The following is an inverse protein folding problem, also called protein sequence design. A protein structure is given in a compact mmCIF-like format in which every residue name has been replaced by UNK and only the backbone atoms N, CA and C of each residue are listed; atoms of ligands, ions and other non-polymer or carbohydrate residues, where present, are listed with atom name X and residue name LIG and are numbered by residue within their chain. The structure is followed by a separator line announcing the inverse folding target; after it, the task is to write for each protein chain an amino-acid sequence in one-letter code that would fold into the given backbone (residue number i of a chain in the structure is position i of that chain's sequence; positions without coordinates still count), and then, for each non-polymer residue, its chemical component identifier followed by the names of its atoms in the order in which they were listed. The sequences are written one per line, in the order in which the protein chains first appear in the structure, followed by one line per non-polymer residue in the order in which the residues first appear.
data_IF_289286677365
#
_entry.id   IF_289286677365
#
_cell.length_a   1.000
_cell.length_b   1.000
_cell.length_c   1.000
_cell.angle_alpha   90.00
_cell.angle_beta   90.00
_cell.angle_gamma   90.00
#
_symmetry.space_group_name_H-M   'P 1'
#
loop_
_entity.id
_entity.type
_entity.pdbx_description
1 polymer ?
#
# COMPACT_ATOMS: atom_id res chain seq x y z
N UNK A 1 -19.90 19.81 2.35
CA UNK A 1 -18.91 19.47 3.27
C UNK A 1 -18.11 19.02 3.30
N UNK A 2 -16.79 19.42 3.19
CA UNK A 2 -15.16 19.42 3.11
C UNK A 2 -15.28 18.08 4.95
N UNK A 3 -14.66 17.53 4.68
CA UNK A 3 -14.33 16.62 5.73
C UNK A 3 -12.66 16.89 6.24
N UNK A 4 -12.41 17.63 6.92
CA UNK A 4 -10.84 18.29 7.37
C UNK A 4 -9.85 16.94 7.25
N UNK A 5 -8.79 17.16 7.44
CA UNK A 5 -7.81 16.48 8.36
C UNK A 5 -7.77 16.28 9.45
N UNK A 6 -8.84 15.29 9.69
CA UNK A 6 -9.69 14.99 10.76
C UNK A 6 -9.03 13.55 11.31
N UNK A 7 -8.66 13.87 12.79
CA UNK A 7 -7.97 13.40 13.89
C UNK A 7 -6.86 13.98 14.55
N UNK A 8 -7.35 14.50 16.29
CA UNK A 8 -6.08 14.66 17.30
C UNK A 8 -5.14 16.12 16.52
N UNK A 9 -5.01 17.25 16.74
CA UNK A 9 -4.00 18.28 16.63
C UNK A 9 -2.36 17.50 16.43
N UNK A 10 -2.39 16.87 16.86
CA UNK A 10 -1.00 15.84 17.02
C UNK A 10 -0.63 14.84 15.77
N UNK A 11 -1.76 14.31 15.08
CA UNK A 11 -1.76 13.14 14.64
C UNK A 11 -1.68 14.15 13.45
N UNK A 12 -2.37 14.95 12.93
CA UNK A 12 -2.74 15.91 11.78
C UNK A 12 -0.96 16.34 11.74
N UNK A 13 -0.42 17.02 12.64
CA UNK A 13 1.23 17.31 12.33
C UNK A 13 2.25 15.96 11.57
N UNK A 14 1.80 14.75 12.07
CA UNK A 14 3.12 13.48 11.87
C UNK A 14 2.39 12.86 10.49
N UNK A 15 1.26 13.18 9.83
CA UNK A 15 -0.09 12.34 8.98
C UNK A 15 0.79 13.71 7.61
N UNK A 16 0.86 14.90 8.35
CA UNK A 16 1.32 16.05 7.16
C UNK A 16 2.59 16.43 6.92
N UNK A 17 3.20 15.50 7.86
CA UNK A 17 4.77 15.01 7.84
C UNK A 17 5.04 14.24 6.38
N UNK A 18 4.30 13.12 7.26
CA UNK A 18 4.70 12.18 6.13
C UNK A 18 4.20 12.66 4.46
N UNK A 19 2.52 12.80 4.36
CA UNK A 19 2.45 13.92 2.96
C UNK A 19 3.24 14.81 2.48
N UNK A 20 3.57 15.62 3.39
CA UNK A 20 4.83 16.54 2.61
C UNK A 20 5.73 15.89 2.01
N UNK A 21 6.59 14.97 2.77
CA UNK A 21 8.09 14.27 2.53
C UNK A 21 7.82 13.18 1.45
N UNK A 22 7.05 13.24 1.01
CA UNK A 22 6.62 12.12 -0.09
C UNK A 22 6.10 13.21 -0.89
N UNK A 23 5.88 13.87 -1.38
CA UNK A 23 5.99 15.39 -2.12
C UNK A 23 6.87 15.73 -2.12
N UNK A 24 7.59 16.11 -1.67
CA UNK A 24 8.97 17.13 -1.80
C UNK A 24 9.99 15.71 -2.44
N UNK A 25 9.87 14.59 -2.00
CA UNK A 25 11.37 13.67 -2.43
C UNK A 25 11.03 13.32 -3.68
N UNK A 26 9.52 13.28 -4.75
CA UNK A 26 8.98 12.53 -5.52
C UNK A 26 7.99 12.94 -6.42
N UNK A 27 7.53 14.35 -5.59
CA UNK A 27 6.67 15.02 -6.72
C UNK A 27 7.00 15.73 -7.36
N UNK A 28 7.92 16.66 -7.06
CA UNK A 28 7.67 18.30 -8.13
C UNK A 28 9.11 18.24 -8.70
N UNK A 29 8.60 18.06 -10.03
CA UNK A 29 9.98 17.79 -11.22
C UNK A 29 10.91 19.42 -10.48
N UNK A 30 12.11 18.47 -11.20
CA UNK A 30 13.55 19.28 -10.49
C UNK A 30 13.46 20.29 -9.24
N UNK A 31 12.69 19.86 -8.48
CA UNK A 31 13.01 20.35 -7.03
C UNK A 31 13.20 18.86 -6.42
N UNK A 32 12.72 17.91 -6.47
CA UNK A 32 12.83 16.79 -5.62
C UNK A 32 13.86 16.53 -6.46
N UNK A 33 14.65 15.39 -5.06
CA UNK A 33 16.06 14.82 -5.65
C UNK A 33 16.02 13.82 -6.12
N UNK A 34 14.68 13.19 -6.05
CA UNK A 34 14.64 11.76 -6.75
C UNK A 34 13.01 11.65 -7.56
N UNK A 35 13.40 12.91 -7.84
CA UNK A 35 11.77 13.36 -9.00
C UNK A 35 11.29 11.99 -9.47
N UNK A 36 9.97 11.70 -9.60
CA UNK A 36 9.69 10.61 -10.29
C UNK A 36 7.87 11.32 -10.80
N UNK A 37 7.64 10.64 -12.03
CA UNK A 37 6.53 10.73 -12.55
C UNK A 37 5.89 9.70 -11.79
N UNK A 38 4.23 10.08 -12.04
CA UNK A 38 3.09 8.97 -11.49
C UNK A 38 3.48 7.65 -11.35
N UNK A 39 3.61 6.97 -12.76
CA UNK A 39 4.11 6.26 -13.11
C UNK A 39 5.03 5.48 -12.87
N UNK A 40 6.11 6.08 -13.04
CA UNK A 40 7.31 5.84 -12.36
C UNK A 40 7.46 5.79 -10.40
N UNK A 41 7.05 6.56 -10.17
CA UNK A 41 6.94 6.43 -8.55
C UNK A 41 6.18 5.21 -8.14
N UNK A 42 4.74 4.81 -9.07
CA UNK A 42 3.65 3.64 -8.52
C UNK A 42 4.78 2.33 -9.15
N UNK A 43 5.41 2.11 -10.29
CA UNK A 43 6.63 1.03 -10.59
C UNK A 43 7.40 0.92 -9.47
N UNK A 44 8.30 2.62 -8.60
CA UNK A 44 9.19 2.49 -7.85
C UNK A 44 8.21 1.60 -6.57
N UNK A 45 7.25 2.03 -5.84
CA UNK A 45 6.57 1.33 -4.82
C UNK A 45 6.19 0.04 -4.82
N UNK A 46 5.57 -0.35 -6.17
CA UNK A 46 5.66 -1.58 -6.47
C UNK A 46 7.07 -2.76 -6.14
N UNK A 47 7.96 -2.22 -6.91
CA UNK A 47 9.46 -3.25 -6.94
C UNK A 47 9.68 -3.07 -5.27
N UNK A 48 9.16 -2.03 -4.21
CA UNK A 48 9.51 -2.44 -3.10
C UNK A 48 8.62 -2.99 -2.18
N UNK A 49 7.37 -3.84 -2.95
CA UNK A 49 6.34 -4.63 -2.22
C UNK A 49 6.75 -5.87 -2.30
N UNK A 50 6.74 -6.50 -1.16
CA UNK A 50 6.95 -8.30 -1.28
C UNK A 50 4.92 -8.61 -2.17
N UNK A 51 5.15 -10.08 -2.38
CA UNK A 51 3.96 -10.45 -2.85
C UNK A 51 3.13 -11.39 -1.74
N UNK A 52 1.77 -10.89 -1.70
CA UNK A 52 1.11 -11.27 -0.66
C UNK A 52 0.39 -12.34 -0.91
N UNK A 53 1.09 -13.34 0.05
CA UNK A 53 0.45 -14.46 -0.49
C UNK A 53 0.82 -15.41 0.78
N UNK A 54 1.03 -14.60 1.91
CA UNK A 54 1.77 -15.28 3.30
C UNK A 54 0.66 -17.07 4.14
N UNK A 55 -0.38 -16.44 3.39
CA UNK A 55 -1.73 -17.54 4.12
C UNK A 55 -2.48 -18.05 2.80
N UNK A 56 -3.29 -19.42 3.33
CA UNK A 56 -3.83 -20.08 2.18
C UNK A 56 -4.85 -19.04 2.77
N UNK A 57 -5.71 -18.80 0.87
CA UNK A 57 -6.85 -17.51 0.95
C UNK A 57 -6.37 -16.09 1.18
N UNK A 58 -5.13 -16.09 1.55
CA UNK A 58 -4.56 -14.80 1.91
C UNK A 58 -5.25 -13.98 -0.13
N UNK A 59 -5.53 -12.40 0.58
CA UNK A 59 -5.95 -11.58 -0.28
C UNK A 59 -4.95 -10.69 -1.28
N UNK A 60 -5.17 -10.68 -2.47
CA UNK A 60 -4.52 -9.83 -3.04
C UNK A 60 -4.21 -8.67 -2.96
N UNK A 61 -5.29 -7.93 -2.24
CA UNK A 61 -5.74 -6.66 -1.97
C UNK A 61 -5.29 -6.36 -0.32
N UNK A 62 -4.71 -7.64 0.69
CA UNK A 62 -4.31 -7.18 1.91
C UNK A 62 -3.17 -6.18 1.66
N UNK A 63 -2.80 -5.59 2.70
CA UNK A 63 -1.48 -4.51 2.23
C UNK A 63 -0.90 -4.00 3.87
N UNK A 64 -1.40 -5.05 4.94
CA UNK A 64 -0.84 -5.27 5.98
C UNK A 64 -0.63 -6.15 7.09
N UNK A 65 0.14 -6.74 7.85
CA UNK A 65 -0.25 -7.79 8.66
C UNK A 65 0.23 -7.35 10.24
N UNK A 66 -0.40 -7.54 11.00
CA UNK A 66 -0.14 -7.10 12.71
C UNK A 66 0.38 -8.73 13.21
N UNK A 67 1.44 -9.56 13.07
CA UNK A 67 1.72 -10.52 14.26
C UNK A 67 1.56 -10.15 15.65
N UNK A 68 1.34 -11.10 16.52
CA UNK A 68 0.86 -11.05 17.43
C UNK A 68 2.38 -11.88 18.37
N UNK A 69 2.58 -11.23 19.61
CA UNK A 69 3.64 -12.14 20.75
C UNK A 69 2.65 -13.17 21.18
N UNK A 70 1.14 -13.42 21.48
CA UNK A 70 0.30 -14.17 22.29
C UNK A 70 0.23 -15.33 21.54
N UNK A 71 0.23 -15.85 19.75
CA UNK A 71 0.27 -16.54 19.62
C UNK A 71 -0.13 -16.48 17.77
N UNK A 72 0.24 -17.82 17.47
CA UNK A 72 0.54 -17.64 15.66
C UNK A 72 -0.53 -17.10 15.12
N UNK A 73 -2.05 -16.78 15.59
CA UNK A 73 -2.84 -15.96 14.93
C UNK A 73 -2.32 -14.22 14.53
N UNK A 74 -2.84 -13.71 13.05
CA UNK A 74 -2.44 -12.53 12.53
C UNK A 74 -3.37 -11.82 12.21
N UNK A 75 -3.20 -10.62 12.05
CA UNK A 75 -4.73 -10.24 11.97
C UNK A 75 -4.12 -9.44 10.34
N UNK A 76 -4.79 -9.30 9.56
CA UNK A 76 -4.47 -8.83 8.10
C UNK A 76 -5.61 -7.57 7.95
N UNK A 77 -5.03 -6.52 6.86
CA UNK A 77 -6.25 -5.77 6.81
C UNK A 77 -6.22 -5.99 5.40
N UNK A 78 -7.30 -5.95 4.81
CA UNK A 78 -7.24 -5.77 3.18
C UNK A 78 -8.20 -4.67 2.60
N UNK A 79 -7.67 -4.49 1.53
CA UNK A 79 -8.03 -2.43 0.84
C UNK A 79 -9.73 -3.38 0.63
N UNK A 80 -10.70 -2.51 0.49
CA UNK A 80 -12.07 -2.54 -0.27
C UNK A 80 -12.09 -2.08 -1.51
N UNK A 81 -12.18 -2.49 -2.34
CA UNK A 81 -11.89 -1.69 -3.66
C UNK A 81 -13.35 -1.38 -4.26
N UNK A 82 -13.70 -0.63 -5.19
CA UNK A 82 -14.87 0.05 -6.33
C UNK A 82 -14.09 -0.27 -7.48
N UNK A 83 -14.28 -0.58 -8.72
CA UNK A 83 -14.12 -0.40 -9.81
C UNK A 83 -14.09 1.37 -10.01
N UNK A 84 -12.95 1.31 -11.05
CA UNK A 84 -12.71 3.34 -10.59
C UNK A 84 -13.78 3.68 -11.62
N UNK A 85 -14.70 3.27 -12.59
CA UNK A 85 -15.65 3.33 -14.20
C UNK A 85 -16.75 3.53 -12.99
N UNK A 86 -17.59 2.16 -12.76
CA UNK A 86 -18.60 1.92 -12.22
C UNK A 86 -18.72 2.36 -11.08
N UNK A 87 -17.70 2.06 -9.99
CA UNK A 87 -17.94 2.48 -8.59
C UNK A 87 -18.36 1.33 -7.69
N UNK A 88 -18.64 -0.18 -8.32
CA UNK A 88 -19.63 -0.25 -7.90
C UNK A 88 -17.88 -1.60 -7.17
N UNK A 89 -18.59 -2.28 -5.78
CA UNK A 89 -17.82 -2.66 -4.95
C UNK A 89 -17.24 -4.20 -5.98
N UNK A 90 -15.58 -4.54 -6.01
CA UNK A 90 -14.93 -5.84 -6.46
C UNK A 90 -14.82 -6.66 -5.04
N UNK A 91 -14.41 -7.79 -5.52
CA UNK A 91 -14.06 -8.77 -5.45
C UNK A 91 -12.22 -8.63 -5.02
N UNK A 92 -11.93 -7.95 -6.18
CA UNK A 92 -10.51 -8.09 -6.36
C UNK A 92 -9.98 -6.89 -6.99
N UNK A 93 -8.33 -6.10 -6.94
CA UNK A 93 -7.45 -5.58 -7.59
C UNK A 93 -7.40 -6.20 -8.90
N UNK A 94 -7.25 -7.36 -8.86
CA UNK A 94 -6.72 -8.17 -9.74
C UNK A 94 -7.20 -7.91 -11.29
N UNK A 95 -6.15 -7.27 -12.36
CA UNK A 95 -6.90 -7.34 -13.95
C UNK A 95 -7.61 -6.23 -13.94
N UNK A 96 -7.75 -4.86 -13.20
CA UNK A 96 -8.87 -4.19 -12.78
C UNK A 96 -8.31 -2.64 -12.31
N UNK A 97 -8.39 -1.99 -13.22
CA UNK A 97 -8.25 -0.29 -12.40
C UNK A 97 -9.71 0.19 -11.15
N UNK A 98 -9.17 -0.01 -9.93
CA UNK A 98 -9.91 0.51 -8.97
C UNK A 98 -9.31 0.93 -8.39
N UNK A 99 -10.20 2.29 -7.23
CA UNK A 99 -10.24 3.19 -6.39
C UNK A 99 -10.90 2.66 -5.02
N UNK A 100 -9.68 3.06 -3.46
CA UNK A 100 -10.56 2.38 -2.14
C UNK A 100 -12.13 2.87 -1.91
N UNK A 101 -12.46 2.14 -1.27
CA UNK A 101 -14.02 2.37 -0.98
C UNK A 101 -13.80 3.61 0.09
N UNK A 102 -14.65 4.75 -0.10
CA UNK A 102 -14.69 5.52 0.43
C UNK A 102 -15.22 5.61 1.77
N UNK A 103 -15.81 4.66 2.04
CA UNK A 103 -16.97 4.58 3.23
C UNK A 103 -16.12 3.49 4.02
N UNK A 104 -15.39 2.68 3.94
CA UNK A 104 -14.67 1.51 4.44
C UNK A 104 -13.96 1.07 3.83
N UNK A 105 -12.37 2.07 3.71
CA UNK A 105 -11.20 1.85 2.95
C UNK A 105 -10.65 0.78 2.72
N UNK A 106 -10.46 0.25 4.36
CA UNK A 106 -9.43 -1.04 4.88
C UNK A 106 -10.31 -1.85 6.37
N UNK A 107 -10.45 -3.27 5.16
CA UNK A 107 -11.22 -3.95 6.36
C UNK A 107 -10.63 -4.54 7.45
N UNK A 108 -10.14 -5.06 8.38
CA UNK A 108 -9.43 -6.16 9.49
C UNK A 108 -10.07 -7.29 9.60
N UNK A 109 -9.51 -8.14 9.36
CA UNK A 109 -9.84 -9.51 9.90
C UNK A 109 -8.70 -10.45 10.66
N UNK A 110 -9.04 -11.25 11.21
CA UNK A 110 -8.26 -12.48 11.83
C UNK A 110 -7.68 -13.85 11.13
N UNK A 111 -6.72 -14.02 10.95
CA UNK A 111 -6.19 -15.03 10.15
C UNK A 111 -5.55 -16.29 11.14
N UNK A 112 -6.25 -17.18 11.39
CA UNK A 112 -6.08 -18.18 12.17
C UNK A 112 -5.03 -19.16 11.89
N UNK A 113 -3.93 -19.63 12.34
CA UNK A 113 -2.74 -20.17 12.10
C UNK A 113 -2.70 -21.52 13.59
N UNK A 114 -3.62 -21.09 14.59
CA UNK A 114 -3.02 -22.52 15.15
C UNK A 114 -3.68 -23.58 14.66
N UNK A 115 -2.57 -24.65 14.87
CA UNK A 115 -3.15 -26.38 13.55
C UNK A 115 -4.62 -27.10 14.89
N UNK A 116 -4.55 -26.79 16.13
CA UNK A 116 -5.79 -27.20 17.21
C UNK A 116 -7.06 -26.54 16.45
N UNK A 117 -6.97 -25.15 16.35
CA UNK A 117 -8.07 -24.51 15.69
C UNK A 117 -8.83 -24.81 14.24
N UNK A 118 -7.64 -24.71 13.61
CA UNK A 118 -7.34 -25.05 11.66
C UNK A 118 -8.24 -26.90 11.82
N UNK A 119 -7.74 -27.65 12.30
CA UNK A 119 -8.10 -29.24 12.68
C UNK A 119 -9.46 -28.89 12.90
N UNK A 120 -9.66 -28.31 14.17
CA UNK A 120 -11.20 -28.41 14.66
C UNK A 120 -12.49 -27.70 13.53
N UNK A 121 -12.06 -26.32 12.74
CA UNK A 121 -12.29 -26.37 11.82
C UNK A 121 -12.80 -26.95 10.36
N UNK A 122 -11.58 -27.97 10.21
CA UNK A 122 -11.81 -28.70 8.88
C UNK A 122 -12.59 -29.97 9.38
N UNK A 123 -12.74 -30.53 10.98
CA UNK A 123 -13.81 -31.40 10.95
C UNK A 123 -14.96 -31.22 11.45
N UNK A 124 -15.22 -29.60 11.46
CA UNK A 124 -16.63 -29.10 11.23
C UNK A 124 -16.80 -28.54 9.73
N UNK A 125 -16.10 -29.02 8.69
CA UNK A 125 -16.17 -28.82 6.93
C UNK A 125 -16.10 -27.03 6.77
N UNK A 126 -15.52 -26.26 7.59
CA UNK A 126 -15.06 -25.06 7.20
C UNK A 126 -13.13 -25.14 7.16
N UNK A 127 -13.12 -24.54 5.69
CA UNK A 127 -12.46 -24.53 4.79
C UNK A 127 -11.76 -23.26 4.79
N UNK A 128 -12.32 -22.53 5.47
CA UNK A 128 -11.78 -20.68 5.57
C UNK A 128 -11.21 -20.52 7.02
N UNK A 129 -10.15 -20.25 6.70
CA UNK A 129 -9.13 -19.87 8.38
C UNK A 129 -9.67 -18.75 8.50
N UNK A 130 -10.54 -17.30 7.68
CA UNK A 130 -10.23 -15.57 8.45
C UNK A 130 -11.39 -15.67 9.04
N UNK A 131 -11.48 -15.33 10.58
CA UNK A 131 -13.00 -14.47 10.99
C UNK A 131 -12.67 -13.22 11.22
N UNK A 132 -14.03 -12.52 11.23
CA UNK A 132 -14.33 -11.25 11.11
C UNK A 132 -13.92 -10.78 12.31
N UNK A 133 -13.16 -9.21 12.79
CA UNK A 133 -13.05 -9.18 14.34
C UNK A 133 -14.75 -8.99 14.79
N UNK A 134 -14.72 -8.75 15.92
CA UNK A 134 -15.67 -8.60 16.62
C UNK A 134 -15.75 -6.76 16.84
N UNK A 135 -16.80 -6.82 16.98
CA UNK A 135 -16.77 -4.69 17.94
C UNK A 135 -16.21 -4.87 18.67
N UNK A 136 -15.83 -5.37 19.71
CA UNK A 136 -14.75 -5.02 20.75
C UNK A 136 -13.33 -5.30 19.92
N UNK A 137 -12.94 -6.03 19.20
CA UNK A 137 -11.42 -5.97 18.50
C UNK A 137 -11.51 -4.76 17.82
N UNK A 138 -11.94 -4.34 16.75
CA UNK A 138 -12.39 -3.58 16.06
C UNK A 138 -12.23 -2.23 16.58
N UNK A 139 -13.35 -1.97 17.85
CA UNK A 139 -12.73 -0.41 18.43
C UNK A 139 -11.58 -0.15 19.43
N UNK A 140 -10.98 -1.77 19.96
CA UNK A 140 -9.84 -1.41 20.75
C UNK A 140 -8.76 -2.02 20.78
N UNK A 141 -8.75 -2.70 19.59
CA UNK A 141 -7.37 -3.16 19.94
C UNK A 141 -6.88 -3.58 17.79
N UNK A 142 -7.87 -3.62 17.18
CA UNK A 142 -7.01 -3.62 15.75
C UNK A 142 -7.96 -3.28 15.01
N UNK A 143 -8.76 -2.27 15.04
CA UNK A 143 -9.25 -1.29 14.21
C UNK A 143 -8.48 -0.52 13.17
N UNK A 144 -9.03 0.07 11.84
CA UNK A 144 -8.13 1.27 11.63
C UNK A 144 -9.29 2.35 11.20
N UNK A 145 -9.10 3.20 11.32
CA UNK A 145 -9.76 4.73 10.51
C UNK A 145 -8.85 4.57 9.48
N UNK A 146 -9.46 5.07 8.19
CA UNK A 146 -8.24 5.59 6.89
C UNK A 146 -9.18 6.89 5.76
N UNK A 147 -8.80 7.79 6.06
CA UNK A 147 -9.70 9.34 5.74
C UNK A 147 -8.97 10.08 4.57
N UNK A 148 -9.89 10.26 3.36
CA UNK A 148 -9.32 10.89 2.30
C UNK A 148 -7.95 11.95 2.05
N UNK A 149 -7.13 12.18 1.62
CA UNK A 149 -6.25 13.49 1.68
C UNK A 149 -7.02 13.81 0.86
N UNK A 150 -7.54 15.03 1.12
CA UNK A 150 -7.71 16.38 0.35
C UNK A 150 -6.34 17.26 -0.10
N UNK A 151 -6.48 17.02 -0.91
CA UNK A 151 -4.81 17.63 -1.62
C UNK A 151 -5.13 18.85 -1.20
N UNK A 152 -5.61 20.40 -1.39
CA UNK A 152 -6.19 21.45 -1.54
C UNK A 152 -5.77 21.73 -0.01
N UNK A 153 -6.48 21.04 1.15
CA UNK A 153 -6.58 21.57 2.40
C UNK A 153 -5.47 21.25 2.84
N UNK A 154 -4.25 20.03 2.22
CA UNK A 154 -2.67 20.06 2.65
C UNK A 154 -1.94 20.60 2.05
N UNK A 155 -2.12 21.68 1.03
CA UNK A 155 -1.21 22.59 0.37
C UNK A 155 -1.67 23.74 0.75
N UNK A 156 -3.10 24.32 1.45
CA UNK A 156 -3.29 25.00 2.38
C UNK A 156 -2.45 24.78 3.31
N UNK A 157 -2.85 23.78 4.46
CA UNK A 157 -1.93 23.24 5.16
C UNK A 157 -0.50 23.73 5.36
N UNK A 158 -0.06 23.54 4.53
CA UNK A 158 1.65 23.86 4.35
C UNK A 158 2.31 24.99 3.83
N UNK A 159 1.48 26.21 3.35
CA UNK A 159 1.53 27.00 3.27
C UNK A 159 0.84 27.89 4.63
N UNK A 160 0.72 27.40 5.32
CA UNK A 160 0.12 28.12 6.97
C UNK A 160 1.08 27.77 8.21
N UNK A 161 1.82 26.83 8.14
CA UNK A 161 2.52 25.89 9.45
C UNK A 161 3.68 25.25 8.89
N UNK A 162 3.51 25.19 7.75
CA UNK A 162 5.09 25.19 7.30
C UNK A 162 6.08 26.21 6.14
N UNK A 163 5.60 27.76 6.19
CA UNK A 163 5.71 28.19 4.59
C UNK A 163 7.04 28.59 4.56
N UNK A 164 7.66 28.37 5.33
CA UNK A 164 9.59 28.01 4.83
C UNK A 164 10.10 26.96 4.26
N UNK A 165 9.75 25.88 4.29
CA UNK A 165 9.78 24.53 3.56
C UNK A 165 8.86 25.19 2.08
N UNK A 166 7.81 25.05 2.57
CA UNK A 166 6.88 25.33 1.19
C UNK A 166 7.38 26.27 0.63
N UNK A 167 7.59 27.71 1.23
CA UNK A 167 8.26 28.65 -0.23
C UNK A 167 9.77 28.04 -0.40
N UNK A 168 10.85 27.68 0.29
CA UNK A 168 11.72 26.78 -0.56
C UNK A 168 11.04 25.78 -1.72
N UNK A 169 10.08 24.74 -1.01
CA UNK A 169 9.78 24.08 -2.78
C UNK A 169 9.17 24.64 -3.98
N UNK A 170 8.25 25.97 -3.67
CA UNK A 170 8.26 27.00 -4.66
C UNK A 170 9.14 27.28 -4.93
N UNK A 171 10.13 27.57 -4.55
CA UNK A 171 11.55 28.58 -4.91
C UNK A 171 12.37 27.52 -5.99
N UNK A 172 12.47 26.19 -5.70
CA UNK A 172 13.50 24.97 -6.17
C UNK A 172 12.60 24.94 -7.15
N UNK A 173 11.17 25.09 -7.52
CA UNK A 173 10.15 24.56 -9.04
C UNK A 173 10.59 25.65 -9.42
N UNK A 174 10.42 27.36 -9.41
CA UNK A 174 10.48 28.02 -10.01
C UNK A 174 11.75 28.16 -10.73
N UNK A 175 12.84 28.01 -9.96
CA UNK A 175 14.75 28.01 -10.18
C UNK A 175 14.74 26.89 -11.13
N UNK A 176 14.18 25.50 -11.07
CA UNK A 176 14.49 24.56 -11.83
C UNK A 176 13.69 24.56 -12.86
N UNK A 177 13.22 25.52 -13.55
CA UNK A 177 13.16 25.97 -14.95
C UNK A 177 12.90 25.38 -16.46
N UNK A 178 11.33 25.26 -16.93
CA UNK A 178 10.60 24.30 -17.72
C UNK A 178 11.54 22.95 -17.90
N UNK A 179 11.92 22.50 -16.88
CA UNK A 179 12.20 20.76 -17.09
C UNK A 179 10.62 20.34 -17.57
N UNK A 180 10.47 20.16 -18.82
CA UNK A 180 8.81 19.97 -19.44
C UNK A 180 8.90 18.67 -18.46
N UNK A 181 7.61 19.08 -17.91
CA UNK A 181 6.88 17.04 -17.89
C UNK A 181 7.00 16.13 -18.83
N UNK A 182 7.80 15.18 -18.38
CA UNK A 182 8.30 14.42 -19.61
C UNK A 182 6.89 13.54 -20.15
N UNK A 183 6.78 13.95 -21.23
CA UNK A 183 5.59 13.68 -22.17
C UNK A 183 5.57 12.00 -22.02
N UNK A 184 5.13 11.35 -20.95
CA UNK A 184 5.30 10.05 -21.61
C UNK A 184 3.46 9.57 -21.22
N UNK A 185 2.37 11.18 -21.04
CA UNK A 185 0.98 10.84 -21.07
C UNK A 185 0.28 11.84 -21.92
N UNK A 186 0.99 12.42 -23.11
CA UNK A 186 0.03 13.44 -24.17
C UNK A 186 -1.15 12.06 -24.83
N UNK A 187 -2.19 12.29 -24.10
CA UNK A 187 -3.15 12.03 -24.59
C UNK A 187 -3.35 12.49 -26.17
N UNK A 188 -3.63 11.79 -27.43
CA UNK A 188 -4.12 12.49 -28.68
C UNK A 188 -5.65 12.12 -28.07
N UNK A 189 -6.10 13.27 -28.77
CA UNK A 189 -7.62 13.67 -28.18
C UNK A 189 -8.04 12.83 -29.58
N UNK A 190 -8.68 11.92 -29.51
CA UNK A 190 -9.60 10.93 -30.68
C UNK A 190 -10.61 12.01 -31.31
N UNK A 191 -10.51 12.94 -32.10
CA UNK A 191 -11.22 13.35 -33.33
C UNK A 191 -11.86 12.97 -34.23
N UNK A 192 -12.87 12.41 -33.74
CA UNK A 192 -13.91 11.80 -34.60
C UNK A 192 -14.37 12.98 -35.90
N UNK A 193 -13.74 12.85 -37.01
CA UNK A 193 -13.89 13.61 -38.09
C UNK A 193 -15.06 13.04 -38.92
N UNK A 194 -16.40 14.49 -38.83
CA UNK A 194 -17.27 14.62 -39.87
C UNK A 194 -17.44 15.30 -40.22
N UNK A 195 -16.58 15.41 -41.91
CA UNK A 195 -16.64 16.33 -43.00
C UNK A 195 -17.35 17.44 -43.36
N UNK A 196 -16.36 18.03 -43.81
CA UNK A 196 -17.31 19.11 -45.14
C UNK A 196 -16.55 20.74 -44.44
N UNK A 197 -15.79 21.50 -45.32
CA UNK A 197 -15.16 22.53 -45.23
C UNK A 197 -14.26 23.22 -45.69
N UNK A 198 -13.87 23.33 -46.78
CA UNK A 198 -12.80 24.27 -47.45
C UNK A 198 -12.37 25.69 -47.12
N UNK A 199 -11.55 25.92 -46.62
CA UNK A 199 -10.62 27.05 -46.73
C UNK A 199 -9.32 27.47 -46.36
N UNK A 200 -8.72 28.22 -46.92
CA UNK A 200 -6.91 27.94 -46.79
C UNK A 200 -6.38 29.43 -45.92
N UNK A 201 -5.84 29.19 -44.95
CA UNK A 201 -5.30 29.78 -44.31
C UNK A 201 -3.84 28.90 -43.35
N UNK A 202 -2.79 29.72 -43.73
CA UNK A 202 -1.47 29.19 -43.30
C UNK A 202 -1.62 29.13 -41.41
N UNK A 203 -1.34 28.15 -41.41
CA UNK A 203 -1.23 27.87 -39.52
C UNK A 203 -0.01 27.51 -39.38
N UNK A 204 0.67 28.85 -38.54
CA UNK A 204 2.18 28.57 -38.17
C UNK A 204 1.78 27.63 -37.16
N UNK A 205 2.92 26.85 -37.08
CA UNK A 205 3.01 25.66 -35.44
C UNK A 205 3.34 26.52 -34.54
N UNK A 206 2.70 26.20 -33.67
CA UNK A 206 2.31 27.43 -32.05
C UNK A 206 3.28 25.77 -31.91
N UNK A 207 4.51 26.42 -31.36
CA UNK A 207 5.68 25.88 -30.63
C UNK A 207 4.68 25.98 -29.05
N UNK A 208 4.69 25.16 -27.91
CA UNK A 208 4.19 25.19 -26.86
C UNK A 208 4.81 26.60 -26.04
N UNK A 209 3.71 27.83 -26.05
CA UNK A 209 4.02 28.76 -25.22
C UNK A 209 4.55 28.35 -23.43
N UNK A 210 6.08 28.61 -23.71
CA UNK A 210 6.24 28.04 -22.17
C UNK A 210 5.60 28.98 -21.09
N UNK A 211 4.62 28.47 -20.15
CA UNK A 211 4.12 28.93 -19.26
C UNK A 211 5.09 29.92 -17.83
N UNK A 212 4.86 31.03 -18.00
CA UNK A 212 5.91 31.10 -16.19
C UNK A 212 5.25 30.07 -15.31
N UNK A 213 6.15 29.51 -15.05
CA UNK A 213 6.31 28.66 -13.25
C UNK A 213 5.75 29.64 -12.34
N UNK A 214 4.79 29.20 -11.91
CA UNK A 214 3.95 29.91 -10.43
C UNK A 214 3.86 28.76 -10.00
N UNK A 215 3.63 29.42 -8.43
CA UNK A 215 3.27 29.06 -7.28
C UNK A 215 1.72 27.98 -7.47
N UNK A 216 0.58 28.41 -8.15
CA UNK A 216 -0.28 28.13 -8.87
C UNK A 216 0.01 26.72 -9.46
N UNK A 217 0.72 27.52 -10.25
CA UNK A 217 1.21 25.95 -11.41
C UNK A 217 2.16 24.80 -10.52
N UNK A 218 2.40 25.09 -9.67
CA UNK A 218 3.01 23.68 -8.44
C UNK A 218 2.03 23.34 -7.91
N UNK A 219 0.55 24.29 -7.48
CA UNK A 219 -0.19 23.51 -6.93
C UNK A 219 -1.24 22.28 -7.94
N UNK A 220 -1.29 22.85 -9.15
CA UNK A 220 -2.08 22.40 -10.43
C UNK A 220 -1.05 21.08 -10.19
N UNK A 221 0.32 20.52 -10.55
CA UNK A 221 0.78 19.36 -10.74
C UNK A 221 1.07 18.91 -9.82
N UNK A 222 1.24 19.17 -8.45
CA UNK A 222 1.00 18.66 -7.47
C UNK A 222 -0.64 17.54 -7.24
N UNK A 223 -1.42 18.07 -7.66
CA UNK A 223 -2.67 17.80 -7.34
C UNK A 223 -3.07 16.67 -8.33
N UNK A 224 -2.43 17.36 -10.12
CA UNK A 224 -2.23 16.14 -10.91
C UNK A 224 -1.68 14.77 -10.32
N UNK A 225 -0.69 14.79 -9.92
CA UNK A 225 0.15 13.88 -9.42
C UNK A 225 -0.12 12.80 -8.25
N UNK A 226 -1.02 13.84 -6.94
CA UNK A 226 -1.67 13.16 -6.24
C UNK A 226 -3.02 11.92 -6.85
N UNK A 227 -3.58 12.59 -7.36
CA UNK A 227 -4.50 12.51 -7.87
C UNK A 227 -4.53 11.05 -8.77
N UNK A 228 -3.35 10.06 -8.79
CA UNK A 228 -2.94 9.24 -10.02
C UNK A 228 -3.23 7.94 -8.44
N UNK A 229 -3.02 8.78 -7.40
CA UNK A 229 -2.77 7.31 -6.01
C UNK A 229 -4.31 7.35 -5.39
N UNK A 230 -4.88 8.37 -5.22
CA UNK A 230 -6.19 8.30 -4.50
C UNK A 230 -5.58 8.46 -2.77
N UNK A 231 -4.62 8.94 -2.66
CA UNK A 231 -3.95 8.89 -1.25
C UNK A 231 -5.23 9.07 -0.12
N UNK A 232 -5.00 8.01 1.14
CA UNK A 232 -5.48 8.25 2.68
C UNK A 232 -4.78 8.09 3.37
N UNK A 233 -5.19 8.74 4.49
CA UNK A 233 -4.45 8.65 5.95
C UNK A 233 -4.86 7.61 6.73
N UNK A 234 -4.18 6.39 7.49
CA UNK A 234 -4.48 5.62 8.53
C UNK A 234 -4.20 5.69 9.15
N UNK A 235 -4.80 5.29 10.50
CA UNK A 235 -4.83 5.19 12.11
C UNK A 235 -4.92 3.88 12.27
N UNK A 236 -3.81 2.87 12.79
CA UNK A 236 -4.40 1.66 13.70
C UNK A 236 -4.40 2.01 14.76
N UNK A 237 -5.85 1.31 15.45
CA UNK A 237 -5.90 1.10 16.96
C UNK A 237 -4.41 0.28 17.48
N UNK A 238 -3.76 -0.53 16.76
CA UNK A 238 -2.83 -1.45 17.71
C UNK A 238 -1.53 -0.05 17.16
N UNK A 239 -1.47 0.62 16.42
CA UNK A 239 -0.44 1.73 16.04
C UNK A 239 -0.44 3.09 16.19
N UNK A 240 -1.10 3.40 17.82
CA UNK A 240 -1.71 4.76 17.44
C UNK A 240 -0.61 6.32 17.28
N UNK A 241 0.44 5.90 17.27
CA UNK A 241 1.29 6.85 16.78
C UNK A 241 2.63 6.60 15.62
N UNK A 242 1.80 5.46 15.06
CA UNK A 242 2.53 5.40 13.51
C UNK A 242 1.19 6.34 12.44
N UNK A 243 1.68 7.06 11.45
CA UNK A 243 0.87 7.32 10.42
C UNK A 243 1.61 6.01 9.72
N UNK A 244 0.02 6.23 8.53
CA UNK A 244 0.23 5.50 7.31
C UNK A 244 -0.42 6.30 6.41
N UNK A 245 0.27 6.39 4.95
CA UNK A 245 -0.20 6.92 3.86
C UNK A 245 -0.75 6.06 3.06
N UNK A 246 -1.52 5.49 3.08
CA UNK A 246 -2.55 4.47 2.03
C UNK A 246 -2.30 4.66 0.45
N UNK A 247 -2.07 4.35 -0.31
CA UNK A 247 -1.93 4.35 -1.39
C UNK A 247 -2.14 3.24 -2.24
N UNK A 248 -4.06 3.83 -3.26
CA UNK A 248 -4.32 2.86 -4.28
C UNK A 248 -3.21 3.12 -5.75
N UNK A 249 -2.60 1.89 -5.73
CA UNK A 249 -1.33 2.33 -7.18
C UNK A 249 -2.24 1.27 -8.05
N UNK A 250 -2.52 2.51 -9.21
CA UNK A 250 -3.48 1.71 -10.83
C UNK A 250 -2.12 0.67 -11.90
N UNK A 251 -3.09 0.26 -12.15
CA UNK A 251 -2.34 -0.85 -13.33
C UNK A 251 -1.38 0.20 -14.18
N UNK A 252 -0.34 -0.72 -14.42
CA UNK A 252 0.88 0.08 -15.06
C UNK A 252 1.56 -0.62 -16.70
N UNK A 253 0.27 -1.45 -16.95
CA UNK A 253 0.17 -1.67 -18.31
C UNK A 253 -0.94 -1.26 -18.99
N UNK A 254 -1.01 -0.45 -20.34
CA UNK A 254 -2.41 -0.02 -20.87
C UNK A 254 -3.02 -1.49 -21.38
N UNK A 255 -4.01 -1.34 -20.13
CA UNK A 255 -4.63 -3.05 -21.16
C UNK A 255 -5.45 -2.54 -22.44
N UNK A 256 -4.77 -2.60 -23.27
CA UNK A 256 -5.71 -2.23 -24.22
C UNK A 256 -6.63 -4.02 -24.93
N UNK A 257 -7.52 -4.00 -24.22
CA UNK A 257 -8.52 -4.93 -24.77
C UNK A 257 -7.96 -6.10 -24.40
N UNK A 258 -7.97 -6.34 -22.90
CA UNK A 258 -7.24 -7.89 -23.09
C UNK A 258 -8.41 -8.60 -22.05
N UNK A 259 -9.55 -9.23 -23.12
CA UNK A 259 -10.30 -9.96 -22.18
C UNK A 259 -10.11 -11.36 -21.69
N UNK A 260 -9.46 -11.19 -20.45
CA UNK A 260 -9.64 -12.41 -19.74
C UNK A 260 -10.70 -13.26 -19.66
N UNK A 261 -10.89 -13.88 -20.38
CA UNK A 261 -12.00 -15.13 -20.49
C UNK A 261 -12.41 -15.25 -18.66
N UNK A 262 -13.08 -15.16 -18.02
CA UNK A 262 -13.52 -15.64 -16.47
C UNK A 262 -13.93 -17.30 -17.06
N UNK A 263 -12.74 -17.89 -16.27
CA UNK A 263 -12.59 -19.19 -16.50
C UNK A 263 -13.40 -19.41 -14.84
N UNK A 264 -14.95 -19.63 -14.92
CA UNK A 264 -15.54 -20.44 -14.24
C UNK A 264 -15.20 -21.50 -13.99
N UNK A 265 -15.28 -22.15 -12.66
CA UNK A 265 -15.45 -23.85 -12.65
C UNK A 265 -15.33 -25.00 -13.47
N UNK A 266 -14.20 -25.58 -12.93
CA UNK A 266 -14.50 -27.03 -13.66
C UNK A 266 -14.57 -27.96 -12.22
N UNK A 267 -15.59 -28.57 -12.32
CA UNK A 267 -15.85 -29.35 -11.59
C UNK A 267 -14.96 -31.01 -11.46
N UNK A 268 -15.21 -31.54 -10.37
CA UNK A 268 -14.34 -32.85 -10.10
C UNK A 268 -14.23 -33.93 -11.17
N UNK A 269 -13.17 -34.39 -11.61
CA UNK A 269 -12.60 -35.66 -12.39
C UNK A 269 -11.66 -36.90 -11.34
N UNK A 270 -12.35 -37.56 -11.14
CA UNK A 270 -11.82 -38.56 -9.98
C UNK A 270 -11.10 -39.47 -10.88
N UNK A 271 -9.88 -39.60 -10.69
CA UNK A 271 -9.01 -41.07 -10.60
C UNK A 271 -7.74 -41.11 -10.29
N UNK A 272 -6.95 -42.61 -9.32
CA UNK A 272 -6.01 -42.47 -8.64
C UNK A 272 -5.15 -43.14 -9.50
N UNK A 273 -3.45 -42.73 -9.03
CA UNK A 273 -2.43 -43.56 -9.22
C UNK A 273 -1.44 -43.23 -8.27
N UNK A 274 -1.10 -44.44 -7.48
CA UNK A 274 0.04 -44.72 -6.84
C UNK A 274 1.49 -44.78 -7.27
N UNK A 275 2.40 -43.98 -6.48
CA UNK A 275 3.41 -43.99 -6.90
C UNK A 275 4.54 -43.93 -5.93
N UNK A 276 5.17 -44.62 -5.71
CA UNK A 276 6.32 -44.62 -4.16
C UNK A 276 7.30 -43.81 -4.50
N UNK A 277 7.65 -44.02 -2.92
CA UNK A 277 9.31 -43.14 -2.23
C UNK A 277 10.34 -43.13 -3.20
N UNK A 278 11.15 -42.35 -2.96
CA UNK A 278 12.57 -41.88 -2.71
C UNK A 278 12.85 -41.19 -1.99
N UNK A 279 13.91 -41.50 -0.86
CA UNK A 279 14.46 -41.14 0.32
C UNK A 279 16.14 -40.64 -0.52
N UNK A 280 16.90 -39.61 -0.11
CA UNK A 280 18.13 -39.18 0.04
C UNK A 280 18.42 -38.23 1.11
N UNK A 281 19.23 -38.90 2.03
CA UNK A 281 20.23 -38.36 2.81
C UNK A 281 21.11 -37.86 2.49
N UNK A 282 21.65 -36.14 2.93
CA UNK A 282 22.76 -35.84 2.37
C UNK A 282 22.89 -35.38 3.96
N UNK A 283 24.26 -35.54 4.37
CA UNK A 283 24.89 -34.50 6.15
C UNK A 283 25.76 -33.75 5.15
N UNK A 284 26.16 -33.17 6.41
CA UNK A 284 27.25 -32.39 6.98
C UNK A 284 27.14 -30.84 6.59
N UNK A 285 26.57 -29.99 7.30
CA UNK A 285 27.46 -29.40 8.71
C UNK A 285 28.29 -28.22 7.86
N UNK A 286 28.27 -27.02 8.17
CA UNK A 286 29.57 -26.17 8.65
C UNK A 286 28.99 -24.84 8.74
N UNK A 287 29.23 -24.40 9.79
CA UNK A 287 29.01 -23.45 11.00
C UNK A 287 29.25 -21.64 11.01
N UNK A 288 28.34 -20.62 10.98
CA UNK A 288 28.32 -19.44 11.36
C UNK A 288 27.53 -18.82 12.20
N UNK A 289 27.92 -17.94 12.84
CA UNK A 289 27.56 -17.44 14.32
C UNK A 289 26.01 -16.97 14.61
N UNK A 290 25.93 -17.73 16.29
CA UNK A 290 24.71 -17.37 16.95
C UNK A 290 24.84 -15.72 17.06
N UNK A 291 23.40 -15.20 16.32
CA UNK A 291 23.07 -14.21 16.86
C UNK A 291 21.34 -14.57 16.62
N UNK A 292 19.91 -14.23 17.34
CA UNK A 292 18.63 -14.74 17.52
C UNK A 292 18.19 -15.79 17.51
N UNK A 293 18.44 -16.32 18.56
CA UNK A 293 16.96 -17.84 19.57
C UNK A 293 16.09 -16.29 19.88
N UNK A 294 15.09 -16.42 19.10
CA UNK A 294 13.45 -16.60 19.28
C UNK A 294 12.32 -16.88 18.58
N UNK A 295 12.93 -18.01 17.48
CA UNK A 295 12.03 -17.89 16.55
C UNK A 295 11.09 -19.32 16.56
N UNK A 296 10.29 -18.92 17.13
CA UNK A 296 9.23 -20.07 17.86
C UNK A 296 8.31 -20.64 16.93
N UNK A 297 8.89 -21.52 16.24
CA UNK A 297 7.77 -22.24 14.82
C UNK A 297 6.37 -23.09 15.09
N UNK A 298 5.31 -22.07 15.27
CA UNK A 298 4.11 -22.79 15.63
C UNK A 298 3.58 -23.80 14.55
N UNK A 299 3.35 -25.07 14.79
CA UNK A 299 3.07 -25.41 13.57
C UNK A 299 3.82 -25.78 12.04
N UNK A 300 3.57 -26.76 11.28
CA UNK A 300 4.13 -27.01 9.84
C UNK A 300 4.08 -26.17 8.78
N UNK A 301 3.41 -25.32 9.12
CA UNK A 301 3.55 -22.84 8.35
C UNK A 301 4.78 -22.53 8.96
N UNK A 302 5.80 -23.21 8.30
CA UNK A 302 6.98 -22.36 7.70
C UNK A 302 6.65 -20.92 7.15
N UNK A 303 6.68 -19.83 8.23
CA UNK A 303 6.54 -18.31 7.22
C UNK A 303 7.82 -18.74 6.32
N UNK A 304 7.50 -18.54 4.72
CA UNK A 304 8.72 -18.12 4.03
C UNK A 304 9.76 -16.73 4.65
N UNK A 305 10.89 -18.10 5.00
CA UNK A 305 11.63 -17.01 5.87
C UNK A 305 12.13 -15.73 5.51
N UNK A 306 11.68 -14.37 6.32
CA UNK A 306 12.22 -13.24 6.10
C UNK A 306 13.15 -12.87 4.61
N UNK A 307 14.30 -14.06 4.61
CA UNK A 307 15.08 -13.95 3.25
C UNK A 307 15.03 -14.57 2.53
N UNK A 308 14.11 -15.14 2.20
CA UNK A 308 13.27 -15.84 1.46
C UNK A 308 12.38 -15.27 0.36
N UNK A 309 13.34 -14.74 -0.96
CA UNK A 309 12.82 -13.73 -1.70
C UNK A 309 11.22 -14.67 -2.13
N UNK A 310 10.02 -14.28 -2.25
CA UNK A 310 8.30 -14.60 -2.85
C UNK A 310 8.83 -13.91 -4.42
N UNK A 311 9.30 -14.54 -5.03
CA UNK A 311 9.44 -14.53 -6.54
C UNK A 311 8.41 -13.94 -7.15
N UNK A 312 7.17 -13.74 -6.64
CA UNK A 312 6.25 -13.15 -7.63
C UNK A 312 5.72 -12.29 -7.79
N UNK A 313 6.30 -11.47 -9.19
CA UNK A 313 5.64 -10.40 -9.84
C UNK A 313 4.59 -9.79 -9.40
N UNK A 314 4.28 -8.77 -8.85
CA UNK A 314 2.70 -7.95 -8.34
C UNK A 314 2.55 -8.11 -10.29
N UNK A 315 1.43 -7.97 -10.91
CA UNK A 315 1.17 -8.20 -12.15
C UNK A 315 1.04 -6.33 -12.49
N UNK A 316 1.42 -5.73 -13.23
CA UNK A 316 1.57 -5.04 -13.78
C UNK A 316 -0.27 -4.75 -14.40
N UNK A 317 -1.29 -5.36 -14.38
CA UNK A 317 -2.34 -5.03 -14.75
C UNK A 317 -3.48 -4.88 -14.06
N UNK A 318 -2.81 -5.01 -12.28
CA UNK A 318 -3.53 -5.38 -11.32
C UNK A 318 -3.74 -3.93 -10.47
N UNK A 319 -4.47 -3.52 -10.06
CA UNK A 319 -4.48 -2.34 -9.15
C UNK A 319 -3.99 -3.07 -7.77
N UNK A 320 -2.74 -1.91 -6.91
CA UNK A 320 -2.14 -3.01 -5.68
C UNK A 320 -2.44 -1.76 -4.85
N UNK A 321 -2.78 -1.66 -3.32
CA UNK A 321 -2.71 -0.63 -1.98
C UNK A 321 -1.42 -1.34 -1.52
N UNK A 322 -0.76 0.22 -1.34
CA UNK A 322 0.58 0.42 -0.18
C UNK A 322 0.42 1.02 0.70
N UNK A 323 1.04 0.95 1.81
CA UNK A 323 0.87 1.64 3.02
C UNK A 323 2.70 2.17 2.96
N UNK A 324 3.07 3.73 3.10
CA UNK A 324 4.18 4.34 3.35
C UNK A 324 3.70 4.64 4.69
N UNK A 325 4.95 4.86 5.68
CA UNK A 325 5.57 5.66 6.51
C UNK A 325 6.63 5.79 7.01
N UNK A 326 7.21 6.30 7.63
CA UNK A 326 8.54 6.73 8.30
C UNK A 326 9.09 5.39 9.23
N UNK A 327 9.94 4.47 9.07
CA UNK A 327 10.78 3.43 9.95
C UNK A 327 12.01 3.89 9.67
N UNK A 328 12.43 4.44 11.03
CA UNK A 328 14.11 4.72 11.57
C UNK A 328 14.22 5.87 10.34
N UNK A 329 13.02 6.82 10.36
CA UNK A 329 13.33 8.22 9.76
C UNK A 329 13.54 8.12 8.30
N UNK A 330 13.19 6.81 8.45
CA UNK A 330 13.36 6.56 6.47
C UNK A 330 12.08 6.46 5.89
N UNK A 331 11.74 7.06 4.97
CA UNK A 331 10.17 6.69 3.89
C UNK A 331 10.29 5.24 3.22
N UNK A 332 9.55 4.21 3.93
CA UNK A 332 9.42 2.87 3.63
C UNK A 332 7.85 2.64 3.23
N UNK A 333 8.23 1.57 2.40
CA UNK A 333 6.64 0.82 2.22
C UNK A 333 6.84 0.09 3.57
N UNK A 334 5.49 -0.16 3.98
CA UNK A 334 5.40 -0.76 5.66
C UNK A 334 5.06 -2.35 4.87
N UNK A 335 5.70 -3.44 5.03
CA UNK A 335 5.18 -5.08 5.28
C UNK A 335 4.71 -5.94 6.09
N UNK A 336 5.31 -5.84 7.33
CA UNK A 336 4.78 -6.38 8.75
C UNK A 336 4.85 -5.47 9.75
N UNK A 337 4.19 -6.00 10.54
CA UNK A 337 4.46 -5.49 12.40
C UNK A 337 3.93 -6.26 12.85
N UNK A 338 4.77 -6.51 14.15
CA UNK A 338 4.74 -7.36 15.42
C UNK A 338 4.53 -6.56 16.64
N UNK A 339 3.45 -7.23 17.68
CA UNK A 339 3.11 -6.35 18.43
C UNK A 339 3.24 -7.36 19.29
N UNK A 340 4.20 -6.86 20.63
CA UNK A 340 4.41 -7.93 21.71
C UNK A 340 3.28 -7.06 22.63
N UNK A 341 2.54 -7.69 23.11
CA UNK A 341 1.43 -7.52 24.54
C UNK A 341 1.60 -8.22 26.04
N UNK A 342 1.30 -7.40 27.06
CA UNK A 342 1.37 -8.12 28.16
C UNK A 342 0.02 -8.66 28.48
N UNK A 343 -0.32 -9.72 28.95
CA UNK A 343 -1.14 -10.08 29.36
C UNK A 343 -1.47 -9.34 30.86
N UNK A 344 -2.95 -8.67 30.80
CA UNK A 344 -3.56 -8.13 32.21
C UNK A 344 -3.62 -9.11 33.06
N UNK A 345 -2.90 -9.33 34.27
CA UNK A 345 -3.32 -10.18 35.22
C UNK A 345 -4.52 -10.48 35.98
N UNK A 346 -5.54 -8.83 35.71
CA UNK A 346 -6.89 -9.18 35.82
C UNK A 346 -8.01 -8.71 34.50
N UNK A 347 -9.10 -9.55 34.30
CA UNK A 347 -9.86 -9.55 33.23
C UNK A 347 -10.10 -8.28 32.59
N UNK A 348 -10.59 -7.13 33.46
CA UNK A 348 -11.24 -5.65 33.37
C UNK A 348 -9.76 -4.95 32.74
N UNK A 349 -8.28 -5.66 32.54
CA UNK A 349 -7.38 -4.61 31.64
C UNK A 349 -7.22 -4.94 30.30
N UNK A 350 -6.87 -3.58 29.87
CA UNK A 350 -6.70 -4.31 28.78
C UNK A 350 -5.35 -4.57 28.18
N UNK A 351 -5.19 -5.60 27.72
CA UNK A 351 -3.49 -6.13 27.55
C UNK A 351 -2.66 -4.67 26.87
N UNK A 352 -1.25 -4.76 27.84
CA UNK A 352 -0.68 -3.44 27.45
C UNK A 352 0.16 -3.96 26.23
N UNK A 353 0.36 -2.96 25.84
CA UNK A 353 1.67 -2.97 24.42
C UNK A 353 2.88 -2.26 25.07
N UNK A 354 3.55 -3.96 24.92
CA UNK A 354 5.28 -4.04 25.57
C UNK A 354 5.95 -2.60 24.61
N UNK A 355 5.96 -3.48 23.21
CA UNK A 355 6.53 -3.19 22.16
C UNK A 355 6.04 -3.14 20.69
N UNK A 356 6.11 -2.60 20.00
CA UNK A 356 6.18 -2.68 18.36
C UNK A 356 6.94 -3.17 17.59
N UNK A 357 7.26 -3.39 16.60
CA UNK A 357 8.16 -3.68 15.71
C UNK A 357 7.21 -3.95 14.28
N UNK A 358 8.31 -3.08 13.61
CA UNK A 358 7.51 -2.31 12.12
C UNK A 358 8.64 -2.62 11.28
N UNK A 359 8.42 -2.99 10.16
CA UNK A 359 9.42 -3.79 8.84
C UNK A 359 8.96 -3.22 7.93
N UNK A 360 9.78 -2.55 6.96
CA UNK A 360 9.52 -2.25 5.33
C UNK A 360 10.65 -2.54 4.67
N UNK A 361 10.30 -1.75 3.78
CA UNK A 361 11.40 -1.69 2.23
C UNK A 361 11.66 -0.44 2.41
N UNK A 362 12.61 0.40 2.53
CA UNK A 362 13.25 1.81 1.76
C UNK A 362 12.59 2.45 0.60
N UNK A 363 12.16 2.95 0.16
CA UNK A 363 11.65 3.60 -1.09
C UNK A 363 13.00 4.56 -1.84
N UNK A 364 14.15 4.94 -0.84
CA UNK A 364 14.91 4.89 -2.03
C UNK A 364 16.33 4.28 -2.13
N UNK A 365 16.31 3.11 -1.29
CA UNK A 365 17.47 2.19 -1.59
C UNK A 365 16.63 0.67 -1.74
N UNK A 366 15.90 0.93 -1.44
CA UNK A 366 14.69 -0.80 -1.59
C UNK A 366 15.25 -2.13 -0.30
N UNK A 367 16.44 -1.35 0.97
CA UNK A 367 16.60 -2.03 1.58
C UNK A 367 15.62 -2.20 2.47
N UNK A 368 15.68 -3.23 3.37
CA UNK A 368 15.05 -3.88 4.39
C UNK A 368 15.22 -2.89 5.86
N UNK A 369 14.34 -1.93 6.26
CA UNK A 369 13.70 -1.59 7.17
C UNK A 369 13.25 -1.91 8.47
N UNK A 370 13.66 -1.25 9.50
CA UNK A 370 13.10 -1.67 11.08
C UNK A 370 13.63 -0.57 11.94
N UNK A 371 11.91 -0.48 12.54
CA UNK A 371 11.93 -0.15 14.13
C UNK A 371 11.22 -0.45 14.75
N UNK A 372 11.85 -0.37 16.39
CA UNK A 372 11.08 -0.69 17.36
C UNK A 372 10.73 0.30 18.33
N UNK A 373 9.40 0.36 18.87
CA UNK A 373 8.68 1.13 19.75
C UNK A 373 8.63 0.59 20.93
N UNK A 374 9.22 1.37 22.26
CA UNK A 374 8.42 0.24 23.53
C UNK A 374 7.20 1.77 23.71
N UNK A 375 6.48 1.13 24.59
CA UNK A 375 5.17 2.07 24.94
C UNK A 375 5.49 2.27 26.16
#
# INVERSE_FOLDING_TARGET
MSIPLVANAKTVKEDSRLFFAVTEKYAVPAASECYQSPRRFNQLVRSRLRQRNRFNHDHHDTCMYIARSKNANVVAYTANLVDARTKQSVDSGIGRQCILCMENPIHPYFVNLEPSYVEERRRKGTEYDCDDLNFLERTMAYGVSATPVNTDDALQYWGKKTPEAFAELQRSWVAGGSAAVPEDEAEAPNTEESSSGKRDGAVAAGKPRGGSLTADSLNTVLKSWWTSFHPYVSHFVALPTWPGLVLCLPPVSKTEGSRRSSVSDVSLGKDGAKAKAASVRSEDADSLPEAEKTRTTYGSHTEPSPVTPTTGILSDEDTVVAILSFIDGELSVVENVYVSSIEPKRFYQLPKVEYIDVHGASLATGKPTYERRTS
#
